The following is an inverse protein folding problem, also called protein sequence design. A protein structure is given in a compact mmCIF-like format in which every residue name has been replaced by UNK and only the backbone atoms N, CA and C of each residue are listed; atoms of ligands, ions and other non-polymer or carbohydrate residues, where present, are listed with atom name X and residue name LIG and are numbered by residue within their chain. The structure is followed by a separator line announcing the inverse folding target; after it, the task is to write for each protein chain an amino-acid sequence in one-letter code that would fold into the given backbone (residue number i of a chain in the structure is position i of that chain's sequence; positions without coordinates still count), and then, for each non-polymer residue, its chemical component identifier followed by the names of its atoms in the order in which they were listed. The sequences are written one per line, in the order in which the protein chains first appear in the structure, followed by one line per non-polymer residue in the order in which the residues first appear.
data_IF_948063948930
#
_entry.id   IF_948063948930
#
_cell.length_a   1.000
_cell.length_b   1.000
_cell.length_c   1.000
_cell.angle_alpha   90.00
_cell.angle_beta   90.00
_cell.angle_gamma   90.00
#
_symmetry.space_group_name_H-M   'P 1'
#
loop_
_entity.id
_entity.type
_entity.pdbx_description
1 polymer ?
#
# COMPACT_ATOMS: atom_id res chain seq x y z
N UNK A 1 -13.45 5.76 -10.80
CA UNK A 1 -12.20 6.95 -10.36
C UNK A 1 -11.72 6.77 -8.75
N UNK A 2 -12.55 7.20 -7.99
CA UNK A 2 -11.78 6.42 -6.38
C UNK A 2 -12.01 4.88 -5.86
N UNK A 3 -12.86 3.95 -6.38
CA UNK A 3 -12.49 2.70 -6.78
C UNK A 3 -11.50 2.44 -7.28
N UNK A 4 -11.14 2.85 -8.67
CA UNK A 4 -9.76 2.06 -9.33
C UNK A 4 -8.68 2.92 -8.54
N UNK A 5 -8.51 4.08 -7.95
CA UNK A 5 -7.40 4.45 -7.08
C UNK A 5 -7.15 3.89 -6.05
N UNK A 6 -8.41 2.90 -5.27
CA UNK A 6 -8.15 2.34 -4.54
C UNK A 6 -7.76 0.56 -4.87
N UNK A 7 -7.93 0.38 -5.96
CA UNK A 7 -7.43 -0.87 -6.28
C UNK A 7 -5.87 -0.44 -6.95
N UNK A 8 -5.08 0.34 -7.63
CA UNK A 8 -4.08 0.67 -7.80
C UNK A 8 -3.44 0.79 -6.71
N UNK A 9 -3.95 1.42 -5.43
CA UNK A 9 -3.15 1.40 -4.06
C UNK A 9 -3.20 0.34 -3.20
N UNK A 10 -4.30 -0.61 -3.29
CA UNK A 10 -3.83 -2.15 -2.91
C UNK A 10 -3.05 -3.08 -3.90
N UNK A 11 -2.49 -2.97 -4.97
CA UNK A 11 -2.04 -3.68 -5.82
C UNK A 11 -0.30 -3.17 -5.99
N UNK A 12 -0.05 -1.99 -5.47
CA UNK A 12 0.73 -1.68 -5.17
C UNK A 12 1.61 -2.09 -3.37
N UNK A 13 0.36 -1.66 -2.63
CA UNK A 13 1.41 -2.60 -1.70
C UNK A 13 1.58 -4.18 -1.74
N UNK A 14 0.87 -4.85 -2.51
CA UNK A 14 1.00 -6.38 -2.63
C UNK A 14 2.30 -6.84 -3.70
N UNK A 15 2.71 -5.45 -4.22
CA UNK A 15 3.80 -5.30 -4.50
C UNK A 15 4.94 -5.22 -3.84
N UNK A 16 4.80 -4.07 -2.79
CA UNK A 16 5.51 -4.01 -1.61
C UNK A 16 6.28 -5.11 -1.19
N UNK A 17 5.23 -5.53 -0.97
CA UNK A 17 4.75 -7.56 0.33
C UNK A 17 5.70 -8.29 -0.30
N UNK A 18 5.30 -8.63 -2.50
CA UNK A 18 6.46 -9.13 -2.37
C UNK A 18 8.16 -9.04 -2.36
N UNK A 19 8.45 -7.49 -2.81
CA UNK A 19 9.50 -6.89 -2.28
C UNK A 19 10.41 -7.50 -0.96
N UNK A 20 9.19 -7.14 -0.10
CA UNK A 20 9.82 -7.48 1.37
C UNK A 20 10.03 -9.12 1.27
N UNK A 21 9.35 -9.76 0.79
CA UNK A 21 9.22 -11.25 1.34
C UNK A 21 10.14 -11.85 0.91
N UNK A 22 10.47 -11.41 -0.76
CA UNK A 22 12.22 -11.47 -1.54
C UNK A 22 13.07 -10.95 -0.99
N UNK A 23 13.51 -9.83 0.35
CA UNK A 23 14.46 -9.34 0.59
C UNK A 23 14.57 -8.18 -0.33
N UNK A 24 14.28 -7.75 -1.50
CA UNK A 24 14.53 -6.95 -2.35
C UNK A 24 14.63 -4.92 -1.65
N UNK A 25 13.52 -5.36 -1.18
CA UNK A 25 13.66 -3.80 0.10
C UNK A 25 13.62 -4.20 1.70
N UNK A 26 13.82 -3.42 2.76
CA UNK A 26 13.88 -3.83 3.91
C UNK A 26 12.77 -3.11 4.43
N UNK A 27 12.20 -3.71 6.07
CA UNK A 27 11.14 -3.33 6.10
C UNK A 27 11.01 -1.23 6.31
N UNK A 28 12.40 -0.80 6.58
CA UNK A 28 12.48 0.99 6.43
C UNK A 28 11.90 1.21 5.18
N UNK A 29 12.22 0.49 3.93
CA UNK A 29 11.67 0.98 2.73
C UNK A 29 10.29 0.50 2.60
N UNK A 30 9.84 -0.43 2.77
CA UNK A 30 8.55 -1.31 2.90
C UNK A 30 7.78 0.46 3.68
N UNK A 31 8.11 0.60 4.49
CA UNK A 31 7.01 1.48 5.63
C UNK A 31 6.88 2.89 4.78
N UNK A 32 8.70 3.36 4.50
CA UNK A 32 8.16 4.31 3.31
C UNK A 32 7.48 4.75 2.11
N UNK A 33 7.49 3.48 1.63
CA UNK A 33 6.63 3.35 -0.12
C UNK A 33 4.80 3.21 0.79
N UNK A 34 4.51 2.47 1.58
CA UNK A 34 3.25 1.93 2.34
C UNK A 34 2.51 2.84 3.12
N UNK A 35 3.41 3.33 4.19
CA UNK A 35 2.96 3.96 5.36
C UNK A 35 1.56 5.27 4.92
N UNK A 36 1.78 6.15 4.05
CA UNK A 36 0.59 6.86 3.48
C UNK A 36 -0.29 6.45 2.78
N UNK A 37 -0.17 5.43 2.37
CA UNK A 37 -1.38 4.60 1.11
C UNK A 37 -2.00 3.45 2.03
N UNK A 38 -1.48 2.89 3.30
CA UNK A 38 -2.24 2.36 4.06
C UNK A 38 -3.09 3.37 5.00
N UNK A 39 -2.67 4.52 5.15
CA UNK A 39 -3.64 5.50 6.16
C UNK A 39 -4.86 6.10 4.71
N UNK A 40 -4.31 6.48 3.83
CA UNK A 40 -5.34 6.63 2.66
C UNK A 40 -6.46 5.23 2.31
N UNK A 41 -6.07 4.21 2.44
CA UNK A 41 -7.01 3.07 2.67
C UNK A 41 -8.09 3.11 3.64
N UNK A 42 -7.40 3.36 4.90
CA UNK A 42 -8.04 3.59 5.87
C UNK A 42 -9.23 4.25 5.91
N UNK A 43 -8.76 5.64 5.95
CA UNK A 43 -9.72 6.76 5.60
C UNK A 43 -10.20 6.32 4.43
N UNK A 44 -10.38 5.91 3.38
CA UNK A 44 -11.37 5.95 2.73
C UNK A 44 -12.50 4.56 2.90
N UNK A 45 -12.31 3.69 3.47
CA UNK A 45 -12.74 2.41 4.24
C UNK A 45 -13.92 2.96 5.58
N UNK A 46 -13.50 4.03 5.96
CA UNK A 46 -14.59 4.64 7.21
C UNK A 46 -15.28 5.78 6.50
N UNK A 47 -14.99 6.61 5.03
CA UNK A 47 -16.45 6.90 4.89
C UNK A 47 -17.15 6.45 3.91
N UNK A 48 -17.27 4.93 3.66
CA UNK A 48 -18.06 4.03 3.41
C UNK A 48 -19.13 3.04 3.86
#
# INVERSE_FOLDING_TARGET
MREELVDIVEDFIKLCDKLLESGKIDNKMYDELTQKKVEFLKDTKRVI
#
